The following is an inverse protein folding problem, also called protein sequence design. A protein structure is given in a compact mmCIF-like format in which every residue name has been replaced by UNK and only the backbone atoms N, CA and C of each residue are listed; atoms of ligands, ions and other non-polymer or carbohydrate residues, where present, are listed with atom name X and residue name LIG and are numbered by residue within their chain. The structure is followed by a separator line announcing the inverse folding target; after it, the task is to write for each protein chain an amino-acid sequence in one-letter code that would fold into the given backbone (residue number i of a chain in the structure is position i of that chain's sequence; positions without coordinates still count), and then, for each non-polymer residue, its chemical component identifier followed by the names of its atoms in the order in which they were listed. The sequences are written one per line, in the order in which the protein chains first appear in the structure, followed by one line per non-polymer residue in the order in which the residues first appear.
data_IF_965200476703
#
_entry.id   IF_965200476703
#
_cell.length_a   1.000
_cell.length_b   1.000
_cell.length_c   1.000
_cell.angle_alpha   90.00
_cell.angle_beta   90.00
_cell.angle_gamma   90.00
#
_symmetry.space_group_name_H-M   'P 1'
#
loop_
_entity.id
_entity.type
_entity.pdbx_description
1 polymer ?
#
# COMPACT_ATOMS: atom_id res chain seq x y z
N UNK A 1 15.09 8.78 -4.95
CA UNK A 1 13.62 9.15 -4.13
C UNK A 1 12.93 10.47 -4.31
N UNK A 2 11.90 10.41 -4.99
CA UNK A 2 11.34 11.80 -5.53
C UNK A 2 10.46 12.64 -3.92
N UNK A 3 9.92 14.08 -3.80
CA UNK A 3 9.74 14.16 -2.82
C UNK A 3 8.44 13.44 -2.68
N UNK A 4 7.65 13.09 -3.21
CA UNK A 4 6.30 12.32 -3.38
C UNK A 4 6.75 10.93 -2.29
N UNK A 5 7.83 10.00 -3.19
CA UNK A 5 8.14 9.03 -2.36
C UNK A 5 9.01 9.63 -0.53
N UNK A 6 9.27 10.49 -0.44
CA UNK A 6 9.58 10.81 0.50
C UNK A 6 8.42 11.33 1.00
N UNK A 7 7.54 11.80 1.02
CA UNK A 7 6.20 12.51 2.04
C UNK A 7 5.74 10.80 2.70
N UNK A 8 5.60 9.71 1.38
CA UNK A 8 5.00 8.90 1.57
C UNK A 8 5.79 8.11 2.52
N UNK A 9 7.17 8.26 2.53
CA UNK A 9 8.01 7.43 4.02
C UNK A 9 7.74 8.26 5.32
N UNK A 10 7.98 9.37 5.01
CA UNK A 10 7.60 10.06 6.35
C UNK A 10 6.29 10.12 6.94
N UNK A 11 4.97 9.58 6.22
CA UNK A 11 3.86 8.90 6.81
C UNK A 11 4.01 7.64 7.67
N UNK A 12 4.51 6.80 6.82
CA UNK A 12 5.36 5.48 6.87
C UNK A 12 5.48 5.27 8.35
N UNK A 13 7.06 6.25 8.16
CA UNK A 13 7.68 6.09 9.51
C UNK A 13 7.01 6.93 10.95
N UNK A 14 6.10 7.97 10.50
CA UNK A 14 4.84 8.47 11.30
C UNK A 14 3.89 7.39 12.00
N UNK A 15 3.37 6.80 11.45
CA UNK A 15 2.14 5.87 11.76
C UNK A 15 3.02 4.15 12.15
N UNK A 16 3.98 3.86 11.83
CA UNK A 16 4.72 2.72 12.72
C UNK A 16 5.31 3.52 13.90
N UNK A 17 5.64 4.45 14.19
CA UNK A 17 6.01 4.73 15.53
C UNK A 17 4.76 5.00 16.33
N UNK A 18 3.53 5.00 15.83
CA UNK A 18 2.64 5.08 16.61
C UNK A 18 1.66 3.59 16.79
N UNK A 19 2.36 2.35 16.05
CA UNK A 19 1.59 1.23 15.98
C UNK A 19 0.52 1.06 14.84
N UNK A 20 -0.01 1.97 13.86
CA UNK A 20 -0.88 2.37 13.24
C UNK A 20 -0.54 1.90 11.72
N UNK A 21 0.50 1.28 11.03
CA UNK A 21 1.07 1.36 9.53
C UNK A 21 -0.36 0.39 8.92
N UNK A 22 -0.92 -0.13 9.51
CA UNK A 22 -2.26 -0.79 8.68
C UNK A 22 -3.14 -0.04 8.19
N UNK A 23 -3.64 0.44 9.68
CA UNK A 23 -4.58 1.66 9.26
C UNK A 23 -3.91 2.54 7.90
N UNK A 24 -3.01 2.98 8.61
CA UNK A 24 -2.87 3.85 6.86
C UNK A 24 -2.42 2.91 5.82
N UNK A 25 -1.82 1.73 5.43
CA UNK A 25 -1.83 1.05 4.22
C UNK A 25 -3.43 1.01 4.18
N UNK A 26 -4.21 0.44 4.51
CA UNK A 26 -5.66 0.41 4.60
C UNK A 26 -6.05 1.63 3.62
N UNK A 27 -6.25 2.87 3.79
CA UNK A 27 -6.21 3.90 3.24
C UNK A 27 -5.56 3.90 2.12
N UNK A 28 -3.95 3.35 1.66
CA UNK A 28 -3.33 3.49 0.30
C UNK A 28 -3.50 2.27 -0.36
N UNK A 29 -4.60 2.29 -0.98
CA UNK A 29 -4.99 0.82 -1.62
C UNK A 29 -5.47 1.16 -2.82
N UNK A 30 -5.12 1.54 -4.36
CA UNK A 30 -5.56 1.72 -5.49
C UNK A 30 -4.99 2.11 -6.74
N UNK A 31 -5.53 2.36 -7.76
CA UNK A 31 -4.96 2.27 -9.49
C UNK A 31 -3.47 3.31 -9.21
N UNK A 32 -4.12 4.57 -8.32
CA UNK A 32 -2.82 5.64 -8.32
C UNK A 32 -2.08 5.33 -7.37
N UNK A 33 -1.89 3.99 -6.14
CA UNK A 33 -0.85 4.16 -4.55
C UNK A 33 0.26 3.74 -5.59
N UNK A 34 1.57 3.90 -4.54
CA UNK A 34 2.66 3.40 -5.25
C UNK A 34 2.52 2.04 -4.70
N UNK A 35 3.76 0.84 -5.55
CA UNK A 35 3.45 -0.03 -5.77
C UNK A 35 4.21 -0.54 -4.08
N UNK A 36 3.64 -1.75 -3.81
CA UNK A 36 4.20 -1.99 -2.95
C UNK A 36 5.57 -2.42 -2.40
N UNK A 37 6.37 -2.62 -3.72
CA UNK A 37 8.00 -3.09 -3.71
C UNK A 37 8.70 -1.54 -3.53
N UNK A 38 7.68 -0.43 -3.29
CA UNK A 38 8.63 0.56 -3.62
C UNK A 38 8.18 1.62 -1.64
N UNK A 39 7.25 0.49 -1.03
CA UNK A 39 6.83 0.95 0.40
C UNK A 39 7.94 0.59 1.39
N UNK A 40 9.08 1.35 1.55
CA UNK A 40 9.88 1.02 2.52
C UNK A 40 9.81 0.16 3.94
N UNK A 41 8.42 0.73 4.10
CA UNK A 41 8.27 0.08 5.77
C UNK A 41 6.98 -0.35 5.68
N UNK A 42 6.19 -0.81 4.20
CA UNK A 42 5.25 -1.98 4.13
C UNK A 42 5.20 -3.31 5.47
N UNK A 43 6.03 -4.17 5.12
CA UNK A 43 5.80 -5.17 6.04
C UNK A 43 5.29 -4.69 7.52
N UNK A 44 5.88 -3.60 8.02
CA UNK A 44 5.32 -2.89 9.42
C UNK A 44 3.57 -2.91 9.62
N UNK A 45 3.00 -3.10 8.94
CA UNK A 45 1.71 -3.43 9.14
C UNK A 45 1.07 -4.47 9.85
N UNK A 46 1.83 -5.80 9.61
CA UNK A 46 1.40 -6.72 10.51
C UNK A 46 1.93 -6.63 11.75
N UNK A 47 2.79 -6.07 12.01
CA UNK A 47 3.23 -5.96 13.25
C UNK A 47 2.55 -4.89 14.32
N UNK A 48 1.76 -3.41 13.59
CA UNK A 48 0.63 -2.64 13.90
C UNK A 48 -0.50 -3.32 14.15
N UNK A 49 -0.71 -4.49 13.69
CA UNK A 49 -2.27 -5.19 14.13
C UNK A 49 -1.38 -6.27 15.54
N UNK A 50 -0.35 -6.69 15.39
CA UNK A 50 0.25 -7.77 16.39
C UNK A 50 -0.23 -6.94 18.05
N UNK A 51 0.53 -5.78 17.92
CA UNK A 51 0.42 -4.72 19.14
C UNK A 51 -0.42 -4.29 19.30
N UNK A 52 -1.68 -3.93 18.20
CA UNK A 52 -3.07 -3.26 18.83
C UNK A 52 -3.97 -4.56 19.09
N UNK A 53 -3.43 -5.67 19.15
CA UNK A 53 -4.19 -7.16 19.54
C UNK A 53 -3.35 -7.69 21.07
N UNK A 54 -2.03 -7.15 21.04
CA UNK A 54 -1.62 -7.16 22.60
C UNK A 54 -1.69 -6.18 23.55
N UNK A 55 -2.33 -4.43 23.45
CA UNK A 55 -2.93 -3.82 23.79
C UNK A 55 -4.50 -4.24 24.59
N UNK A 56 -5.36 -4.59 23.32
CA UNK A 56 -6.15 -5.24 23.76
C UNK A 56 -6.56 -6.60 24.47
N UNK A 57 -5.35 -7.73 24.52
CA UNK A 57 -5.59 -8.93 25.04
C UNK A 57 -5.66 -8.98 26.44
N UNK A 58 -5.05 -8.40 27.18
CA UNK A 58 -5.41 -8.42 28.57
C UNK A 58 -6.69 -8.43 29.07
N UNK A 59 -6.85 -6.79 28.43
CA UNK A 59 -8.49 -6.42 28.69
C UNK A 59 -9.29 -7.60 28.90
N UNK A 60 -9.17 -8.36 27.49
CA UNK A 60 -10.03 -9.26 26.93
C UNK A 60 -9.95 -10.54 27.80
N UNK A 61 -8.72 -10.45 28.55
CA UNK A 61 -8.79 -11.92 29.57
C UNK A 61 -9.01 -11.25 31.10
N UNK A 62 -9.12 -10.31 30.97
CA UNK A 62 -9.50 -9.42 32.82
C UNK A 62 -11.39 -9.94 32.46
N UNK A 63 -11.53 -9.54 31.61
CA UNK A 63 -13.04 -9.97 31.11
C UNK A 63 -13.76 -11.14 31.17
N UNK A 64 -13.19 -12.10 30.79
CA UNK A 64 -12.76 -13.18 30.86
C UNK A 64 -13.26 -13.60 32.24
N UNK A 65 -12.27 -13.47 33.24
CA UNK A 65 -12.00 -13.74 34.54
C UNK A 65 -12.96 -13.42 35.40
N UNK A 66 -13.15 -11.93 34.84
CA UNK A 66 -14.40 -11.01 35.66
C UNK A 66 -15.76 -11.89 35.90
N UNK A 67 -15.59 -12.48 34.87
CA UNK A 67 -17.42 -12.77 34.46
C UNK A 67 -17.13 -14.18 33.97
N UNK A 68 -15.84 -14.68 34.78
CA UNK A 68 -15.77 -16.29 34.69
C UNK A 68 -16.06 -16.90 33.61
N UNK A 69 -15.95 -16.48 32.58
CA UNK A 69 -16.11 -17.05 30.81
C UNK A 69 -15.22 -18.45 31.28
N UNK A 70 -15.50 -19.14 30.38
CA UNK A 70 -14.69 -20.34 29.80
C UNK A 70 -13.88 -19.57 28.90
N UNK A 71 -12.55 -19.91 29.37
CA UNK A 71 -11.63 -19.03 28.14
C UNK A 71 -11.39 -19.88 26.83
N UNK A 72 -11.52 -21.12 26.98
CA UNK A 72 -11.57 -21.80 25.79
C UNK A 72 -12.55 -21.64 24.36
N UNK A 73 -13.83 -21.41 24.83
CA UNK A 73 -15.11 -20.84 24.39
C UNK A 73 -14.97 -19.54 23.65
N UNK A 74 -14.34 -18.47 25.30
CA UNK A 74 -14.70 -17.54 24.64
C UNK A 74 -13.33 -16.93 23.00
N UNK A 75 -12.36 -17.38 23.31
CA UNK A 75 -11.15 -17.55 22.52
C UNK A 75 -11.72 -18.42 20.85
N UNK A 76 -12.49 -19.29 21.62
CA UNK A 76 -13.42 -19.88 20.21
C UNK A 76 -13.74 -18.67 19.35
N UNK A 77 -14.48 -18.67 20.12
CA UNK A 77 -16.03 -17.50 19.94
C UNK A 77 -15.17 -16.14 19.07
N UNK A 78 -14.16 -15.80 19.79
CA UNK A 78 -13.18 -15.12 18.84
C UNK A 78 -12.70 -14.79 18.02
N UNK A 79 -12.40 -16.70 17.82
CA UNK A 79 -11.41 -16.60 16.47
C UNK A 79 -12.34 -16.98 15.26
N UNK A 80 -13.69 -17.44 15.75
CA UNK A 80 -14.89 -17.83 14.59
C UNK A 80 -15.54 -16.51 13.89
N UNK A 81 -15.97 -15.42 15.06
CA UNK A 81 -16.49 -14.62 14.52
C UNK A 81 -15.37 -13.14 14.03
N UNK A 82 -13.84 -13.40 14.14
CA UNK A 82 -13.02 -12.74 13.52
C UNK A 82 -13.45 -13.57 12.16
N UNK A 83 -12.94 -14.93 11.75
CA UNK A 83 -12.46 -15.56 10.91
C UNK A 83 -13.80 -15.35 10.07
N UNK A 84 -14.83 -15.32 10.46
CA UNK A 84 -16.44 -15.05 9.88
C UNK A 84 -16.11 -13.53 9.38
N UNK A 85 -15.82 -12.51 10.53
CA UNK A 85 -15.78 -11.20 9.43
C UNK A 85 -14.53 -11.24 8.82
N UNK A 86 -13.80 -11.62 8.77
CA UNK A 86 -12.20 -11.95 7.45
C UNK A 86 -13.35 -12.08 6.35
N UNK A 87 -14.17 -13.02 5.92
CA UNK A 87 -14.41 -13.88 4.92
C UNK A 87 -15.84 -13.31 4.34
N UNK A 88 -16.25 -12.51 5.41
CA UNK A 88 -17.90 -11.83 4.90
C UNK A 88 -16.96 -10.24 4.36
N UNK A 89 -15.97 -9.38 4.44
CA UNK A 89 -15.26 -8.31 4.18
C UNK A 89 -14.55 -8.51 2.61
N UNK A 90 -14.22 -9.63 2.45
CA UNK A 90 -13.64 -10.59 1.08
C UNK A 90 -14.83 -10.85 0.26
N UNK A 91 -16.18 -11.48 0.88
CA UNK A 91 -17.39 -11.76 -0.08
C UNK A 91 -18.11 -10.56 -0.63
N UNK A 92 -18.05 -9.44 0.35
CA UNK A 92 -17.93 -8.11 -0.36
C UNK A 92 -17.31 -7.27 -1.16
N UNK A 93 -16.41 -7.58 -1.59
CA UNK A 93 -15.46 -7.04 -2.44
C UNK A 93 -14.29 -5.92 -1.38
N UNK A 94 -14.36 -6.03 -0.18
CA UNK A 94 -13.48 -5.45 0.67
C UNK A 94 -11.90 -6.06 1.42
N UNK A 95 -11.70 -6.27 0.26
CA UNK A 95 -10.31 -6.84 0.05
C UNK A 95 -9.09 -6.40 0.90
N UNK A 96 -8.75 -5.11 0.72
CA UNK A 96 -8.21 -3.96 1.30
C UNK A 96 -8.10 -4.10 3.24
N UNK A 97 -9.53 -3.67 3.41
CA UNK A 97 -10.11 -3.52 5.10
C UNK A 97 -10.01 -5.50 5.41
N UNK A 98 -10.12 -6.78 4.65
CA UNK A 98 -10.45 -7.68 5.05
C UNK A 98 -8.20 -8.13 5.63
N UNK A 99 -7.37 -7.62 4.79
CA UNK A 99 -6.11 -7.58 4.75
C UNK A 99 -5.65 -7.41 6.02
N UNK A 100 -5.74 -5.59 6.47
CA UNK A 100 -5.34 -4.48 6.82
C UNK A 100 -6.15 -4.40 8.38
N UNK A 101 -7.04 -4.67 8.60
CA UNK A 101 -8.12 -4.44 9.74
C UNK A 101 -7.38 -5.56 10.54
N UNK A 102 -7.48 -4.80 12.23
CA UNK A 102 -7.12 -5.92 12.78
C UNK A 102 -8.00 -7.02 13.39
N UNK A 103 -9.76 -6.70 13.35
CA UNK A 103 -10.61 -7.20 13.76
C UNK A 103 -10.53 -8.59 12.69
N UNK A 104 -10.39 -8.23 11.51
CA UNK A 104 -10.04 -9.47 10.37
C UNK A 104 -8.71 -10.29 10.51
N UNK A 105 -8.19 -10.15 11.47
CA UNK A 105 -7.01 -10.90 11.95
C UNK A 105 -6.74 -11.49 12.76
N UNK A 106 -7.19 -11.13 13.95
CA UNK A 106 -7.50 -11.25 14.72
C UNK A 106 -7.76 -12.75 15.64
N UNK A 107 -8.30 -13.62 14.36
CA UNK A 107 -8.16 -14.87 14.53
C UNK A 107 -6.96 -15.53 14.49
N UNK A 108 -6.19 -15.25 13.57
CA UNK A 108 -5.12 -15.84 13.57
C UNK A 108 -4.28 -16.01 14.97
N UNK A 109 -4.14 -14.90 15.76
CA UNK A 109 -3.28 -14.73 17.37
C UNK A 109 -4.52 -15.55 18.04
N UNK A 110 -5.49 -15.25 17.85
CA UNK A 110 -6.47 -15.97 19.09
C UNK A 110 -6.40 -17.54 18.71
N UNK A 111 -6.33 -17.73 17.97
CA UNK A 111 -6.02 -19.28 17.43
C UNK A 111 -4.25 -19.77 18.26
N UNK A 112 -3.71 -19.46 17.69
CA UNK A 112 -2.22 -19.34 18.76
C UNK A 112 -2.79 -19.17 20.51
N UNK A 113 -3.81 -18.39 21.26
CA UNK A 113 -4.36 -18.24 22.90
C UNK A 113 -4.88 -19.20 22.88
N UNK A 114 -5.99 -19.84 22.18
CA UNK A 114 -6.88 -20.89 22.56
C UNK A 114 -5.98 -21.94 22.43
N UNK A 115 -4.67 -22.80 21.65
CA UNK A 115 -4.00 -23.62 21.71
C UNK A 115 -3.28 -23.16 23.24
N UNK A 116 -2.72 -22.44 23.48
CA UNK A 116 -2.18 -21.99 24.98
C UNK A 116 -3.20 -22.10 26.22
N UNK A 117 -4.29 -21.64 26.02
CA UNK A 117 -5.43 -21.88 27.21
C UNK A 117 -5.95 -23.53 27.10
N UNK A 118 -5.97 -24.25 26.10
CA UNK A 118 -5.89 -25.45 26.48
C UNK A 118 -4.92 -26.33 26.85
N UNK A 119 -4.20 -25.60 27.48
CA UNK A 119 -2.85 -26.25 28.23
C UNK A 119 -2.02 -26.84 27.40
N UNK A 120 -0.96 -26.23 27.10
CA UNK A 120 0.04 -26.80 26.19
C UNK A 120 1.22 -27.62 26.85
N UNK A 121 0.75 -28.77 27.64
CA UNK A 121 0.90 -29.65 28.28
C UNK A 121 0.80 -30.92 27.07
N UNK A 122 2.36 -31.41 26.47
CA UNK A 122 2.60 -31.90 25.69
C UNK A 122 0.96 -33.03 25.44
N UNK A 123 0.51 -33.52 24.33
CA UNK A 123 -0.95 -33.95 23.87
C UNK A 123 0.13 -35.43 24.25
N UNK A 124 0.23 -35.87 24.72
CA UNK A 124 1.22 -37.26 24.60
C UNK A 124 -0.07 -38.14 23.94
N UNK A 125 0.52 -38.40 22.28
CA UNK A 125 -0.03 -38.82 21.29
C UNK A 125 1.08 -39.72 20.44
N UNK A 126 0.78 -41.34 20.90
CA UNK A 126 1.54 -41.92 19.73
C UNK A 126 1.60 -40.99 18.23
N UNK A 127 1.15 -40.65 18.12
CA UNK A 127 0.83 -40.12 16.41
C UNK A 127 1.43 -38.68 16.35
N UNK A 128 2.37 -37.97 17.66
CA UNK A 128 2.95 -36.79 17.87
C UNK A 128 3.81 -36.44 16.25
N UNK A 129 4.86 -37.45 15.72
CA UNK A 129 5.10 -37.16 14.56
C UNK A 129 4.75 -36.80 13.38
N UNK A 130 3.48 -38.15 13.31
CA UNK A 130 2.23 -37.42 12.27
C UNK A 130 2.20 -36.23 12.52
N UNK A 131 1.08 -35.84 13.11
CA UNK A 131 0.86 -34.05 13.49
C UNK A 131 1.73 -33.17 12.94
N UNK A 132 2.79 -33.52 13.29
CA UNK A 132 4.06 -32.26 13.21
C UNK A 132 4.50 -32.35 11.39
N UNK A 133 4.79 -33.87 11.17
CA UNK A 133 4.99 -33.71 9.53
C UNK A 133 3.64 -33.50 8.72
N UNK A 134 2.64 -33.60 8.87
CA UNK A 134 1.67 -33.16 8.01
C UNK A 134 1.51 -31.43 8.62
N UNK A 135 1.45 -30.99 9.81
CA UNK A 135 1.71 -29.22 9.90
C UNK A 135 2.82 -28.42 9.37
N UNK A 136 3.68 -29.17 9.44
CA UNK A 136 4.88 -28.90 8.39
C UNK A 136 4.93 -28.62 7.10
N UNK A 137 4.03 -29.75 6.66
CA UNK A 137 3.87 -29.83 5.65
C UNK A 137 2.64 -29.24 4.68
N UNK A 138 1.92 -28.84 5.51
CA UNK A 138 0.79 -27.82 5.22
C UNK A 138 1.39 -26.33 5.14
N UNK A 139 2.28 -26.30 5.68
CA UNK A 139 3.02 -25.09 5.73
C UNK A 139 3.88 -24.79 4.54
N UNK A 140 4.56 -25.73 4.55
CA UNK A 140 5.48 -26.01 3.42
C UNK A 140 4.43 -25.98 1.80
N UNK A 141 3.87 -26.70 1.65
CA UNK A 141 3.03 -26.86 0.49
C UNK A 141 2.74 -25.40 0.62
N UNK A 142 2.16 -24.35 1.18
CA UNK A 142 1.31 -23.13 0.63
C UNK A 142 2.81 -22.11 0.44
N UNK A 143 3.54 -22.31 1.15
CA UNK A 143 5.06 -21.66 0.55
C UNK A 143 5.32 -21.71 -1.11
N UNK A 144 5.68 -23.37 -1.00
CA UNK A 144 6.33 -23.90 -2.07
C UNK A 144 5.09 -23.33 -3.37
N UNK A 145 3.68 -23.42 -3.31
CA UNK A 145 2.36 -23.33 -4.14
C UNK A 145 2.67 -21.71 -4.46
N UNK A 146 3.48 -20.75 -4.33
CA UNK A 146 3.64 -19.71 -4.92
C UNK A 146 2.34 -19.07 -4.74
N UNK A 147 1.33 -19.06 -4.06
CA UNK A 147 0.34 -18.13 -4.26
C UNK A 147 0.09 -16.63 -3.65
N UNK A 148 1.00 -15.77 -3.92
CA UNK A 148 1.44 -14.59 -3.60
C UNK A 148 -0.14 -13.92 -4.65
N UNK A 149 -0.63 -14.41 -5.60
CA UNK A 149 -1.38 -13.93 -6.16
C UNK A 149 -3.09 -13.97 -6.05
N UNK A 150 -3.30 -15.23 -5.23
CA UNK A 150 -4.19 -15.39 -4.47
C UNK A 150 -5.26 -14.18 -3.81
N UNK A 151 -6.16 -14.00 -4.17
CA UNK A 151 -7.17 -12.65 -3.55
C UNK A 151 -7.12 -13.05 -1.90
N UNK A 152 -6.72 -12.19 -0.76
CA UNK A 152 -7.16 -12.79 0.62
C UNK A 152 -8.02 -12.31 1.15
N UNK A 153 -8.66 -12.95 2.33
CA UNK A 153 -8.01 -14.27 2.64
C UNK A 153 -8.33 -15.31 1.69
N UNK A 154 -7.05 -16.23 1.33
CA UNK A 154 -7.44 -17.47 0.94
C UNK A 154 -7.49 -18.49 1.79
N UNK A 155 -7.98 -19.99 1.37
CA UNK A 155 -8.21 -20.97 2.24
C UNK A 155 -6.70 -21.39 2.63
N UNK A 156 -5.69 -20.93 2.04
CA UNK A 156 -3.89 -21.88 2.48
C UNK A 156 -4.13 -21.11 3.62
N UNK A 157 -4.73 -19.55 4.15
CA UNK A 157 -4.03 -18.96 5.26
C UNK A 157 -4.61 -19.93 6.76
N UNK A 158 -5.59 -20.71 6.10
CA UNK A 158 -6.65 -21.06 7.42
C UNK A 158 -5.31 -22.97 7.78
N UNK A 159 -4.96 -23.46 6.41
CA UNK A 159 -3.83 -24.42 6.33
C UNK A 159 -2.59 -23.96 7.20
N UNK A 160 -2.47 -22.91 6.71
CA UNK A 160 -0.79 -22.47 7.62
C UNK A 160 -0.99 -22.11 9.37
N UNK A 161 -1.97 -21.52 9.41
CA UNK A 161 -2.70 -21.75 11.34
C UNK A 161 -3.01 -23.04 11.86
N UNK A 162 -3.86 -24.04 10.62
CA UNK A 162 -3.62 -25.10 11.49
C UNK A 162 -2.39 -25.71 11.17
N UNK A 163 -1.97 -25.65 10.65
CA UNK A 163 -0.29 -26.58 10.38
C UNK A 163 0.62 -26.32 11.57
N UNK A 164 0.28 -24.91 11.44
CA UNK A 164 1.19 -23.82 13.48
C UNK A 164 0.77 -24.70 14.53
N UNK A 165 -0.93 -24.64 14.66
CA UNK A 165 -1.04 -25.23 15.51
C UNK A 165 -0.96 -26.84 15.77
N UNK A 166 -0.67 -27.58 14.70
CA UNK A 166 -0.23 -28.73 14.87
C UNK A 166 0.80 -28.72 15.34
N UNK A 167 2.11 -27.94 14.56
CA UNK A 167 3.53 -28.47 14.68
C UNK A 167 3.53 -27.84 16.64
N UNK A 168 3.05 -26.49 17.05
CA UNK A 168 3.18 -26.32 18.66
C UNK A 168 2.95 -27.13 19.27
N UNK A 169 1.77 -27.69 19.09
CA UNK A 169 1.07 -28.52 20.07
C UNK A 169 1.72 -29.97 20.31
N UNK A 170 2.11 -30.76 18.85
CA UNK A 170 2.83 -31.91 19.10
C UNK A 170 4.46 -31.97 18.97
N UNK A 171 4.61 -31.18 18.65
CA UNK A 171 6.51 -30.69 18.33
C UNK A 171 7.11 -31.04 19.35
N UNK A 172 7.09 -30.74 21.45
CA UNK A 172 7.46 -30.76 22.21
C UNK A 172 7.54 -32.89 22.51
N UNK A 173 6.99 -33.40 21.87
CA UNK A 173 6.15 -34.88 21.85
C UNK A 173 6.75 -35.21 20.91
N UNK A 174 7.02 -34.84 19.78
CA UNK A 174 7.85 -36.10 18.75
C UNK A 174 9.54 -35.38 18.52
N UNK A 175 9.81 -36.54 18.37
CA UNK A 175 11.30 -37.13 18.72
C UNK A 175 11.99 -36.60 17.52
N UNK A 176 11.42 -36.49 16.53
CA UNK A 176 11.96 -35.66 14.81
C UNK A 176 11.85 -34.69 14.94
N UNK A 177 10.84 -33.78 15.61
CA UNK A 177 10.61 -31.99 15.75
C UNK A 177 11.55 -31.64 16.79
N UNK A 178 12.05 -32.87 17.51
CA UNK A 178 13.16 -32.08 18.83
C UNK A 178 14.35 -32.19 18.44
N UNK A 179 14.68 -33.17 17.32
CA UNK A 179 15.86 -33.74 16.96
C UNK A 179 16.30 -32.28 15.67
N UNK A 180 15.07 -31.83 15.21
CA UNK A 180 15.35 -31.06 14.25
C UNK A 180 15.10 -29.33 14.18
N UNK A 181 14.08 -29.58 14.11
CA UNK A 181 13.26 -27.85 14.76
C UNK A 181 13.99 -27.45 16.41
N UNK A 182 13.85 -28.09 16.98
CA UNK A 182 14.92 -28.25 18.35
C UNK A 182 16.37 -28.51 18.35
N UNK A 183 16.84 -27.82 17.18
CA UNK A 183 18.82 -28.51 17.02
C UNK A 183 18.94 -26.56 17.12
N UNK A 184 20.32 -26.80 17.76
CA UNK A 184 20.58 -25.53 18.06
C UNK A 184 20.55 -24.20 17.13
N UNK A 185 20.64 -24.91 16.00
CA UNK A 185 20.74 -23.68 14.38
C UNK A 185 19.03 -23.24 14.17
N UNK A 186 18.10 -24.17 14.46
CA UNK A 186 17.18 -23.92 14.22
C UNK A 186 16.76 -22.96 15.18
N UNK A 187 16.50 -23.24 16.65
CA UNK A 187 16.65 -22.00 17.19
C UNK A 187 17.46 -21.25 17.70
N UNK A 188 18.29 -21.14 16.97
CA UNK A 188 18.72 -19.43 16.52
C UNK A 188 18.28 -18.42 15.49
N UNK A 189 17.79 -19.48 14.69
CA UNK A 189 17.15 -18.77 13.82
C UNK A 189 16.10 -18.15 13.59
N UNK A 190 15.22 -19.10 14.88
CA UNK A 190 13.99 -18.42 15.60
C UNK A 190 13.89 -17.96 16.49
N UNK A 191 15.15 -17.35 17.32
CA UNK A 191 15.76 -16.18 17.95
C UNK A 191 16.04 -14.86 17.11
N UNK A 192 16.50 -15.21 16.04
CA UNK A 192 17.43 -13.71 15.25
C UNK A 192 15.76 -13.55 14.25
N UNK A 193 14.64 -14.44 14.17
CA UNK A 193 13.57 -14.08 13.35
C UNK A 193 12.91 -12.81 13.20
N UNK A 194 12.75 -11.92 14.65
CA UNK A 194 11.90 -10.95 14.56
C UNK A 194 13.12 -10.02 13.63
N UNK A 195 14.01 -9.38 14.45
CA UNK A 195 15.12 -8.37 13.60
C UNK A 195 15.45 -8.89 12.60
N UNK A 196 15.20 -10.46 11.82
CA UNK A 196 15.49 -10.24 10.52
C UNK A 196 14.47 -10.30 9.77
N UNK A 197 13.17 -10.30 10.19
CA UNK A 197 11.67 -9.15 9.71
C UNK A 197 11.80 -8.23 9.41
N UNK A 198 12.11 -7.50 10.57
CA UNK A 198 12.73 -5.92 10.20
C UNK A 198 13.62 -5.62 9.32
N UNK A 199 14.51 -6.38 8.94
CA UNK A 199 16.06 -6.00 8.08
C UNK A 199 15.47 -6.14 6.61
N UNK A 200 15.09 -7.18 6.24
CA UNK A 200 15.50 -7.58 5.00
C UNK A 200 14.59 -6.73 3.72
N UNK A 201 12.83 -6.50 4.39
CA UNK A 201 11.77 -5.87 3.62
C UNK A 201 12.55 -4.68 2.96
N UNK A 202 13.13 -3.37 4.08
CA UNK A 202 13.77 -2.74 3.45
C UNK A 202 15.09 -2.27 2.67
N UNK A 203 15.72 -3.30 3.02
CA UNK A 203 17.10 -3.65 2.28
C UNK A 203 16.82 -4.35 1.09
N UNK A 204 15.37 -5.05 0.96
CA UNK A 204 14.94 -5.24 -0.62
C UNK A 204 14.36 -4.18 -1.08
N UNK A 205 13.65 -3.83 -0.87
CA UNK A 205 12.61 -2.39 -1.59
C UNK A 205 13.87 -1.16 -1.95
N UNK A 206 15.02 -1.23 -0.64
CA UNK A 206 15.99 0.00 -1.69
C UNK A 206 16.63 -0.48 -2.29
N UNK A 207 16.81 -1.64 -2.30
CA UNK A 207 17.51 -2.45 -3.16
C UNK A 207 16.65 -2.27 -5.09
N UNK A 208 15.87 -2.79 -4.62
CA UNK A 208 14.93 -2.78 -6.09
C UNK A 208 14.58 -0.39 -6.34
N UNK A 209 14.77 0.01 -5.38
CA UNK A 209 14.43 1.43 -5.88
C UNK A 209 15.57 2.02 -6.52
N UNK A 210 16.76 1.86 -6.26
CA UNK A 210 17.99 1.71 -6.75
C UNK A 210 18.24 0.70 -8.19
N UNK A 211 17.86 -0.50 -8.17
CA UNK A 211 18.64 -0.63 -9.49
C UNK A 211 17.15 -1.62 -10.17
N UNK A 212 15.71 -1.17 -9.99
CA UNK A 212 14.41 -1.13 -10.58
C UNK A 212 14.27 -2.48 -10.59
N UNK A 213 12.99 -3.00 -11.27
CA UNK A 213 11.98 -4.36 -10.13
C UNK A 213 12.32 -5.89 -10.71
N UNK A 214 13.52 -6.05 -11.06
CA UNK A 214 14.49 -6.81 -10.98
C UNK A 214 15.80 -6.89 -9.93
N UNK A 215 16.28 -7.71 -9.51
CA UNK A 215 17.45 -8.02 -8.80
C UNK A 215 18.28 -9.17 -9.47
N UNK A 216 19.48 -8.55 -9.40
CA UNK A 216 20.33 -10.18 -10.01
C UNK A 216 20.83 -10.95 -8.88
N UNK A 217 20.47 -12.01 -9.47
CA UNK A 217 20.51 -13.27 -8.43
C UNK A 217 21.52 -13.46 -7.10
N UNK A 218 22.82 -12.42 -7.37
CA UNK A 218 23.71 -12.06 -6.66
C UNK A 218 23.58 -10.92 -5.62
N UNK A 219 22.66 -9.88 -6.38
CA UNK A 219 22.16 -9.10 -5.82
C UNK A 219 21.39 -9.68 -5.00
N UNK A 220 20.23 -10.12 -4.88
CA UNK A 220 18.88 -10.52 -4.12
C UNK A 220 19.76 -11.35 -2.76
N UNK A 221 20.98 -12.55 -2.86
CA UNK A 221 21.82 -13.10 -2.33
C UNK A 221 22.44 -12.11 -1.33
N UNK A 222 23.12 -11.06 -1.74
CA UNK A 222 23.54 -10.12 -1.28
C UNK A 222 22.82 -9.40 0.34
N UNK A 223 21.84 -9.07 -0.51
CA UNK A 223 20.41 -8.58 0.60
C UNK A 223 20.04 -9.19 1.41
N UNK A 224 20.04 -11.00 1.10
CA UNK A 224 19.52 -11.96 2.21
C UNK A 224 20.92 -11.65 3.66
N UNK A 225 22.10 -11.75 3.02
CA UNK A 225 23.38 -11.82 4.31
C UNK A 225 23.56 -10.57 4.54
N UNK A 226 22.92 -9.36 3.98
CA UNK A 226 23.19 -8.44 4.88
C UNK A 226 22.02 -7.76 5.73
N UNK A 227 20.76 -8.57 5.69
CA UNK A 227 19.80 -9.08 6.35
C UNK A 227 20.10 -10.15 7.57
N UNK A 228 20.45 -10.83 7.26
CA UNK A 228 21.15 -11.83 8.42
C UNK A 228 21.86 -11.41 9.43
N UNK A 229 23.19 -10.29 8.74
CA UNK A 229 24.34 -9.88 9.64
C UNK A 229 23.37 -8.71 10.46
N UNK A 230 22.87 -7.72 9.89
CA UNK A 230 21.83 -6.70 10.76
C UNK A 230 20.84 -7.38 11.22
N UNK A 231 20.50 -8.50 11.80
CA UNK A 231 19.52 -9.12 12.19
C UNK A 231 20.37 -9.85 13.59
N UNK A 232 21.41 -10.48 13.36
CA UNK A 232 22.09 -11.21 14.69
C UNK A 232 22.93 -10.08 15.05
N UNK A 233 23.28 -8.95 14.29
CA UNK A 233 23.70 -7.70 15.61
C UNK A 233 22.67 -7.03 16.21
N UNK A 234 21.36 -6.76 15.98
CA UNK A 234 20.33 -6.37 16.37
C UNK A 234 19.92 -6.96 17.28
N UNK A 235 19.91 -8.89 17.25
CA UNK A 235 19.82 -9.36 18.24
C UNK A 235 21.07 -9.33 19.83
N UNK A 236 22.00 -9.34 19.22
CA UNK A 236 22.72 -9.26 20.45
C UNK A 236 23.45 -7.93 20.97
N UNK A 237 23.41 -6.68 20.22
CA UNK A 237 23.60 -5.63 21.02
C UNK A 237 22.06 -4.70 21.10
N UNK A 238 20.89 -5.10 20.95
CA UNK A 238 19.80 -4.79 21.46
C UNK A 238 18.64 -5.19 22.38
N UNK A 239 18.72 -6.76 21.61
CA UNK A 239 17.56 -7.52 22.05
C UNK A 239 17.93 -8.21 23.17
N UNK A 240 18.91 -8.86 23.43
CA UNK A 240 19.78 -9.86 24.46
C UNK A 240 19.89 -8.59 25.36
N UNK A 241 20.63 -7.23 25.56
CA UNK A 241 20.14 -6.61 26.82
C UNK A 241 19.27 -6.24 26.89
N UNK A 242 18.35 -5.77 26.42
CA UNK A 242 17.01 -4.95 26.55
C UNK A 242 16.31 -6.14 27.38
N UNK A 243 16.08 -7.66 27.24
CA UNK A 243 15.59 -8.25 27.84
C UNK A 243 16.07 -8.91 29.12
N UNK A 244 17.48 -8.71 29.37
CA UNK A 244 17.65 -8.79 30.74
C UNK A 244 17.75 -7.64 31.70
N UNK A 245 17.75 -6.48 31.17
CA UNK A 245 17.36 -5.06 32.00
C UNK A 245 15.82 -4.87 31.57
N UNK A 246 15.17 -5.33 31.74
CA UNK A 246 13.59 -5.08 31.53
C UNK A 246 13.35 -3.27 31.79
N UNK A 247 13.89 -3.05 33.17
CA UNK A 247 13.59 -1.99 33.83
C UNK A 247 13.92 -0.54 33.70
N UNK A 248 13.34 -0.28 33.11
CA UNK A 248 13.81 1.83 33.23
C UNK A 248 15.20 1.99 32.79
N UNK A 249 16.03 0.93 32.28
CA UNK A 249 17.44 0.74 31.42
C UNK A 249 17.90 2.54 30.83
N UNK A 250 18.78 3.10 30.86
CA UNK A 250 19.21 4.07 29.51
C UNK A 250 18.90 3.88 28.32
N UNK A 251 19.09 2.50 27.73
CA UNK A 251 18.37 2.00 26.48
C UNK A 251 17.41 2.04 26.54
N UNK A 252 16.37 1.32 27.28
CA UNK A 252 14.95 1.38 27.14
C UNK A 252 14.52 2.98 26.75
N UNK A 253 14.92 4.09 27.45
CA UNK A 253 14.61 5.38 27.65
C UNK A 253 15.14 6.05 26.57
N UNK A 254 16.37 5.39 25.92
CA UNK A 254 16.57 6.10 24.35
C UNK A 254 15.88 5.42 23.45
N UNK A 255 15.58 4.34 23.62
CA UNK A 255 14.57 3.70 22.22
C UNK A 255 13.58 4.33 22.44
N UNK A 256 12.45 4.48 23.53
CA UNK A 256 11.13 5.22 23.77
C UNK A 256 11.42 6.69 22.73
N UNK A 257 12.42 7.50 23.33
CA UNK A 257 12.85 8.85 23.17
C UNK A 257 13.27 8.61 21.66
N UNK A 258 14.12 7.87 20.72
CA UNK A 258 14.04 7.78 19.58
C UNK A 258 13.39 7.59 18.40
N UNK A 259 12.47 6.93 19.25
CA UNK A 259 11.25 6.14 18.40
C UNK A 259 10.07 7.64 18.50
N UNK A 260 10.04 8.81 19.65
CA UNK A 260 9.32 9.90 19.54
C UNK A 260 10.02 10.85 18.53
N UNK A 261 11.39 10.71 18.46
CA UNK A 261 11.83 11.90 17.80
C UNK A 261 11.48 11.26 16.77
N UNK A 262 11.80 10.35 15.81
CA UNK A 262 11.75 9.55 14.24
C UNK A 262 10.33 10.36 14.00
N UNK A 263 9.73 9.36 14.80
CA UNK A 263 8.00 9.50 14.52
C UNK A 263 7.84 11.27 14.14
N UNK A 264 7.99 12.20 15.45
CA UNK A 264 8.37 13.54 14.71
C UNK A 264 8.64 13.94 13.70
N UNK A 265 9.94 13.45 13.63
CA UNK A 265 10.82 13.83 11.95
C UNK A 265 10.13 13.48 11.56
N UNK A 266 9.32 12.12 11.12
CA UNK A 266 8.44 11.38 9.75
C UNK A 266 7.42 12.30 9.59
N UNK A 267 6.70 12.47 10.76
CA UNK A 267 5.65 13.31 10.64
C UNK A 267 5.99 14.77 10.20
N UNK A 268 6.92 15.61 10.90
CA UNK A 268 7.10 16.40 9.99
C UNK A 268 7.31 16.69 8.54
N UNK A 269 8.18 15.78 7.89
CA UNK A 269 8.67 15.23 6.60
C UNK A 269 7.53 15.33 5.94
N UNK A 270 6.53 14.30 6.28
CA UNK A 270 5.00 13.71 5.72
C UNK A 270 4.11 15.71 5.46
N UNK A 271 3.96 16.18 6.53
CA UNK A 271 3.34 17.85 6.24
C UNK A 271 4.42 18.16 5.74
N UNK A 272 5.53 18.19 5.75
CA UNK A 272 6.20 18.96 4.45
C UNK A 272 6.29 19.06 2.89
N UNK A 273 5.05 18.08 2.81
CA UNK A 273 4.84 17.14 1.78
C UNK A 273 6.25 16.64 0.62
N UNK A 274 7.42 16.29 2.21
CA UNK A 274 8.98 15.85 1.33
C UNK A 274 9.45 16.93 1.79
N UNK A 275 10.79 16.76 1.26
CA UNK A 275 11.77 17.69 1.31
C UNK A 275 12.50 18.15 0.09
N UNK A 276 11.62 18.96 -1.06
CA UNK A 276 12.18 19.62 -2.13
C UNK A 276 13.29 20.00 -2.19
N UNK A 277 13.94 20.71 -1.12
CA UNK A 277 15.24 21.69 -1.05
C UNK A 277 16.26 20.68 -1.39
N UNK A 278 16.07 19.42 -1.23
CA UNK A 278 17.37 18.29 -1.28
C UNK A 278 17.45 18.28 -2.80
N UNK A 279 16.88 18.59 -3.71
CA UNK A 279 16.82 18.74 -5.36
C UNK A 279 17.52 20.15 -6.09
N UNK A 280 18.18 19.89 -6.96
CA UNK A 280 18.25 21.06 -7.98
C UNK A 280 16.79 21.85 -8.49
N UNK A 281 17.07 22.50 -8.40
CA UNK A 281 15.93 23.59 -8.69
C UNK A 281 15.45 23.07 -10.06
N UNK A 282 16.11 23.24 -10.97
CA UNK A 282 15.83 22.05 -12.28
C UNK A 282 15.10 21.22 -12.75
N UNK A 283 15.33 20.63 -11.22
CA UNK A 283 14.65 18.40 -11.04
C UNK A 283 13.20 18.95 -9.83
N UNK A 284 13.41 19.90 -9.04
CA UNK A 284 12.15 20.74 -8.26
C UNK A 284 10.76 20.78 -9.19
N UNK A 285 11.38 21.69 -10.38
CA UNK A 285 10.55 22.27 -11.46
C UNK A 285 9.82 21.31 -12.11
N UNK A 286 10.70 20.22 -12.54
CA UNK A 286 10.17 18.93 -13.18
C UNK A 286 9.19 18.40 -12.74
N UNK A 287 10.03 18.27 -11.09
CA UNK A 287 8.74 16.99 -10.16
C UNK A 287 7.64 17.80 -9.13
N UNK A 288 6.92 19.21 -10.03
CA UNK A 288 6.38 20.13 -9.42
C UNK A 288 4.84 19.24 -10.23
N UNK A 289 5.24 18.56 -11.38
CA UNK A 289 4.27 17.81 -11.89
C UNK A 289 3.66 16.48 -11.27
N UNK A 290 4.56 16.18 -10.19
CA UNK A 290 3.74 15.17 -9.22
C UNK A 290 2.77 16.15 -7.93
N UNK A 291 2.89 16.99 -7.72
CA UNK A 291 2.34 17.65 -7.34
C UNK A 291 0.85 18.53 -7.95
N UNK A 292 0.60 17.88 -9.26
CA UNK A 292 -0.18 18.12 -10.16
C UNK A 292 -1.48 17.56 -9.35
N UNK A 293 -2.61 18.79 -9.22
CA UNK A 293 -4.20 18.43 -8.73
C UNK A 293 -4.90 18.41 -9.88
N UNK A 294 -5.47 17.07 -10.43
CA UNK A 294 -5.86 16.97 -11.43
C UNK A 294 -7.63 16.97 -11.41
N UNK A 295 -7.61 17.25 -10.12
CA UNK A 295 -9.22 17.61 -9.79
C UNK A 295 -9.61 18.99 -9.66
N UNK A 296 -8.30 19.59 -9.63
CA UNK A 296 -8.52 21.24 -9.03
C UNK A 296 -8.17 22.03 -10.95
N UNK A 297 -7.46 21.25 -11.57
CA UNK A 297 -6.52 21.61 -12.32
C UNK A 297 -7.01 21.12 -13.93
N UNK A 298 -6.79 20.44 -14.00
CA UNK A 298 -7.69 19.37 -15.19
C UNK A 298 -9.27 19.41 -15.43
N UNK A 299 -9.71 19.32 -14.29
CA UNK A 299 -10.91 18.83 -14.12
C UNK A 299 -11.71 19.77 -13.55
N UNK A 300 -11.23 21.22 -13.70
CA UNK A 300 -12.05 22.70 -12.80
C UNK A 300 -12.99 22.60 -13.02
N UNK A 301 -13.52 22.49 -11.55
CA UNK A 301 -15.32 22.32 -11.10
C UNK A 301 -16.36 22.42 -12.19
N UNK A 302 -16.50 22.14 -12.92
CA UNK A 302 -17.48 22.51 -13.77
C UNK A 302 -17.41 22.63 -15.36
N UNK A 303 -16.28 22.37 -16.01
CA UNK A 303 -15.42 22.03 -17.02
C UNK A 303 -15.21 20.95 -16.98
N UNK A 304 -15.87 20.15 -16.34
CA UNK A 304 -15.43 18.11 -16.81
C UNK A 304 -16.71 17.41 -16.43
N UNK A 305 -17.03 16.69 -17.40
CA UNK A 305 -18.04 15.76 -16.87
C UNK A 305 -17.93 14.19 -16.41
N UNK A 306 -18.54 14.34 -15.36
CA UNK A 306 -18.22 12.93 -15.03
C UNK A 306 -18.85 11.72 -16.02
N UNK A 307 -18.66 10.19 -15.24
CA UNK A 307 -19.31 9.58 -16.40
C UNK A 307 -21.03 9.45 -16.63
N UNK A 308 -21.74 9.58 -15.15
CA UNK A 308 -23.32 9.92 -15.72
C UNK A 308 -23.60 11.71 -15.69
N UNK A 309 -23.04 12.62 -15.54
CA UNK A 309 -23.30 13.74 -16.23
C UNK A 309 -23.36 14.48 -17.26
N UNK A 310 -24.40 14.88 -17.85
CA UNK A 310 -25.08 15.80 -19.49
C UNK A 310 -24.54 16.65 -19.35
N UNK A 311 -23.94 17.78 -20.41
CA UNK A 311 -23.56 18.64 -20.32
C UNK A 311 -24.34 20.20 -20.15
N UNK A 312 -25.37 19.94 -19.76
CA UNK A 312 -26.01 20.44 -19.09
C UNK A 312 -25.72 21.31 -17.70
N UNK A 313 -24.76 20.11 -16.85
CA UNK A 313 -23.24 20.37 -15.91
C UNK A 313 -22.18 21.76 -16.33
N UNK A 314 -21.81 21.83 -17.35
CA UNK A 314 -21.14 22.66 -18.04
C UNK A 314 -21.04 23.83 -17.44
N UNK A 315 -20.29 24.30 -16.95
CA UNK A 315 -20.80 25.92 -16.63
C UNK A 315 -19.99 26.82 -17.65
N UNK A 316 -20.79 28.01 -17.68
CA UNK A 316 -20.95 29.08 -19.12
C UNK A 316 -19.17 29.29 -19.40
N UNK A 317 -18.61 29.97 -18.67
CA UNK A 317 -17.23 30.02 -18.42
C UNK A 317 -16.19 28.51 -19.20
N UNK A 318 -16.97 27.38 -19.57
CA UNK A 318 -16.08 26.69 -20.06
C UNK A 318 -16.42 26.38 -21.16
N UNK A 319 -17.64 26.94 -22.06
CA UNK A 319 -18.15 27.57 -23.33
C UNK A 319 -17.52 29.05 -24.01
N UNK A 320 -17.06 29.92 -22.91
CA UNK A 320 -16.81 31.33 -23.20
C UNK A 320 -16.08 30.93 -25.20
N UNK A 321 -16.89 31.16 -25.89
CA UNK A 321 -16.45 31.12 -27.12
C UNK A 321 -16.95 32.58 -28.03
N UNK A 322 -16.85 34.03 -27.51
CA UNK A 322 -16.58 35.25 -27.45
C UNK A 322 -15.55 35.64 -28.87
N UNK A 323 -15.09 35.12 -29.03
CA UNK A 323 -13.36 35.84 -29.89
C UNK A 323 -13.47 34.62 -31.09
N UNK A 324 -13.08 35.26 -32.19
CA UNK A 324 -12.08 34.51 -33.50
C UNK A 324 -11.30 33.88 -33.25
N UNK A 325 -10.20 33.98 -31.47
CA UNK A 325 -9.16 33.16 -31.52
C UNK A 325 -9.55 31.93 -30.61
N UNK A 326 -10.39 31.83 -30.24
CA UNK A 326 -11.06 30.52 -29.09
C UNK A 326 -10.42 29.34 -29.23
N UNK A 327 -9.64 28.43 -27.93
CA UNK A 327 -8.97 27.09 -28.30
C UNK A 327 -9.98 26.28 -27.77
N UNK A 328 -10.04 25.32 -28.15
CA UNK A 328 -11.28 24.19 -27.81
C UNK A 328 -10.44 23.19 -27.17
N UNK A 329 -10.23 22.99 -25.90
CA UNK A 329 -10.04 21.16 -25.33
C UNK A 329 -11.32 20.61 -25.34
N UNK A 330 -11.47 19.21 -25.97
CA UNK A 330 -11.85 18.13 -26.28
C UNK A 330 -11.35 16.85 -26.19
N UNK A 331 -11.88 16.17 -25.57
CA UNK A 331 -11.40 14.66 -25.14
C UNK A 331 -12.05 14.37 -24.06
N UNK A 332 -10.90 13.28 -23.22
CA UNK A 332 -10.85 12.47 -22.32
C UNK A 332 -10.12 13.48 -21.25
N UNK A 333 -9.64 12.42 -20.18
CA UNK A 333 -8.94 12.84 -19.20
C UNK A 333 -7.66 12.73 -19.25
N UNK A 334 -6.82 13.18 -20.50
CA UNK A 334 -5.73 13.54 -21.37
C UNK A 334 -5.58 14.55 -21.80
N UNK A 335 -6.72 14.92 -22.70
CA UNK A 335 -7.23 16.10 -23.22
C UNK A 335 -7.45 17.50 -21.76
N UNK A 336 -7.85 16.84 -21.01
CA UNK A 336 -8.18 17.82 -19.77
C UNK A 336 -7.31 18.61 -19.01
N UNK A 337 -5.96 17.60 -19.62
CA UNK A 337 -4.59 17.90 -18.70
C UNK A 337 -3.89 18.94 -19.52
N UNK A 338 -4.48 19.01 -20.26
CA UNK A 338 -3.87 20.09 -20.73
C UNK A 338 -3.62 21.65 -21.08
N UNK A 339 -5.28 21.58 -20.27
CA UNK A 339 -5.86 22.83 -19.90
C UNK A 339 -5.34 23.73 -18.95
N UNK A 340 -4.52 23.37 -17.72
CA UNK A 340 -3.96 24.60 -17.37
C UNK A 340 -3.01 25.63 -18.23
N UNK A 341 -1.93 24.72 -18.43
CA UNK A 341 -0.79 25.04 -19.57
C UNK A 341 -1.38 25.68 -20.47
N UNK A 342 -2.37 25.59 -21.46
CA UNK A 342 -3.17 26.87 -22.33
C UNK A 342 -3.62 27.45 -22.10
N UNK A 343 -4.19 27.41 -21.09
CA UNK A 343 -4.63 28.79 -20.14
C UNK A 343 -3.43 29.74 -19.90
N UNK A 344 -2.50 29.36 -19.22
CA UNK A 344 -1.13 30.24 -19.18
C UNK A 344 -0.55 30.45 -19.90
N UNK A 345 -0.57 29.80 -21.58
CA UNK A 345 0.16 30.64 -22.32
C UNK A 345 -1.01 31.73 -23.13
N UNK A 346 -2.28 31.33 -23.30
CA UNK A 346 -3.07 32.15 -24.18
C UNK A 346 -3.97 32.36 -23.20
N UNK A 347 -3.71 32.41 -21.77
CA UNK A 347 -5.09 33.68 -21.31
C UNK A 347 -6.18 32.61 -21.21
N UNK A 348 -7.07 32.52 -19.91
CA UNK A 348 -8.28 31.90 -19.82
C UNK A 348 -9.01 32.18 -20.24
N UNK A 349 -9.43 33.56 -21.07
CA UNK A 349 -10.23 33.88 -21.57
C UNK A 349 -10.78 33.02 -23.43
N UNK A 350 -9.55 32.36 -23.29
CA UNK A 350 -9.64 31.77 -24.97
C UNK A 350 -9.67 30.57 -24.94
N UNK A 351 -9.51 30.00 -23.92
CA UNK A 351 -9.86 28.86 -23.65
C UNK A 351 -10.81 28.53 -22.91
N UNK A 352 -11.82 27.49 -23.89
CA UNK A 352 -12.82 26.35 -23.84
C UNK A 352 -12.49 24.98 -23.36
N UNK A 353 -12.99 23.86 -23.23
CA UNK A 353 -13.12 23.22 -22.40
C UNK A 353 -13.99 22.39 -22.32
N UNK A 354 -14.18 21.02 -23.21
CA UNK A 354 -15.09 20.07 -22.94
C UNK A 354 -14.50 19.02 -23.25
N UNK A 355 -14.33 18.32 -21.58
CA UNK A 355 -13.75 16.89 -21.12
C UNK A 355 -14.62 16.35 -20.74
N UNK A 356 -14.62 14.92 -20.61
CA UNK A 356 -15.18 13.46 -20.39
C UNK A 356 -14.32 12.44 -19.90
N UNK A 357 -14.53 11.70 -18.56
CA UNK A 357 -13.93 10.73 -18.51
C UNK A 357 -14.17 9.60 -19.66
N UNK A 358 -13.30 8.92 -20.56
CA UNK A 358 -12.93 8.21 -21.32
C UNK A 358 -14.07 8.25 -22.85
N UNK A 359 -14.17 9.36 -23.06
CA UNK A 359 -14.56 10.16 -24.13
C UNK A 359 -13.40 10.79 -24.93
N UNK A 360 -12.56 9.83 -25.83
CA UNK A 360 -11.35 10.35 -26.64
C UNK A 360 -11.93 10.69 -27.82
N UNK A 361 -10.85 11.69 -28.10
CA UNK A 361 -11.61 12.88 -29.09
C UNK A 361 -11.16 12.30 -30.20
N UNK A 362 -12.21 11.35 -30.65
CA UNK A 362 -12.30 9.78 -31.87
C UNK A 362 -13.43 10.05 -32.99
N UNK A 363 -13.69 10.78 -34.00
CA UNK A 363 -15.27 10.96 -34.57
C UNK A 363 -15.41 9.51 -35.05
N UNK A 364 -16.53 8.75 -34.85
CA UNK A 364 -17.41 7.79 -35.36
C UNK A 364 -17.04 6.04 -34.59
N UNK A 365 -15.44 6.25 -33.81
CA UNK A 365 -14.98 4.89 -33.39
C UNK A 365 -14.58 5.08 -31.68
N UNK A 366 -15.68 5.84 -30.87
CA UNK A 366 -15.55 5.77 -29.63
C UNK A 366 -16.16 4.95 -29.28
N UNK A 367 -15.77 3.76 -29.15
CA UNK A 367 -16.28 3.14 -27.95
C UNK A 367 -16.36 3.08 -26.77
N UNK A 368 -17.38 3.44 -25.84
CA UNK A 368 -17.32 3.80 -24.51
C UNK A 368 -16.55 2.61 -23.85
N UNK A 369 -15.52 3.34 -23.10
CA UNK A 369 -15.13 2.42 -22.13
C UNK A 369 -16.47 1.42 -21.09
N UNK A 370 -16.16 -0.02 -21.04
CA UNK A 370 -17.29 -0.82 -20.31
C UNK A 370 -18.07 -0.09 -19.14
N UNK A 371 -19.25 0.14 -19.56
CA UNK A 371 -20.77 0.93 -18.74
C UNK A 371 -20.61 2.24 -19.37
N UNK A 372 -20.59 2.75 -20.17
CA UNK A 372 -21.11 3.75 -20.85
C UNK A 372 -22.21 3.67 -22.01
N UNK A 373 -22.41 4.78 -22.37
CA UNK A 373 -23.46 4.39 -23.63
C UNK A 373 -22.84 5.38 -24.41
N UNK A 374 -23.06 5.23 -25.96
CA UNK A 374 -22.33 5.75 -27.39
C UNK A 374 -22.84 7.01 -26.97
N UNK A 375 -24.24 7.31 -26.60
CA UNK A 375 -25.13 8.48 -26.32
C UNK A 375 -24.42 9.22 -25.75
N UNK A 376 -23.69 9.25 -25.02
CA UNK A 376 -23.19 9.80 -23.64
C UNK A 376 -22.08 10.89 -24.43
N UNK A 377 -21.43 10.08 -25.04
CA UNK A 377 -20.15 10.93 -26.07
C UNK A 377 -20.39 11.74 -26.86
N UNK A 378 -21.63 11.39 -27.77
CA UNK A 378 -21.90 12.16 -28.79
C UNK A 378 -22.63 13.55 -28.30
N UNK A 379 -23.06 13.42 -27.39
CA UNK A 379 -23.66 15.00 -26.94
C UNK A 379 -22.55 16.27 -26.67
N UNK A 380 -21.45 15.80 -26.42
CA UNK A 380 -20.13 16.91 -26.34
C UNK A 380 -19.82 17.27 -27.69
N UNK A 381 -19.97 16.70 -28.82
CA UNK A 381 -20.51 17.16 -30.79
C UNK A 381 -21.18 17.99 -30.45
N UNK A 382 -22.44 17.84 -30.40
CA UNK A 382 -23.54 18.69 -30.86
C UNK A 382 -23.52 19.97 -29.72
N UNK A 383 -22.73 19.98 -28.93
CA UNK A 383 -22.42 21.59 -28.16
C UNK A 383 -21.15 22.22 -28.53
N UNK A 384 -20.44 21.43 -29.54
CA UNK A 384 -19.25 21.99 -29.26
C UNK A 384 -19.07 22.57 -31.11
N UNK A 385 -20.04 22.01 -31.96
CA UNK A 385 -20.36 22.35 -33.40
C UNK A 385 -21.59 23.84 -33.16
N UNK A 386 -22.25 23.84 -32.26
CA UNK A 386 -23.39 24.98 -31.97
C UNK A 386 -22.77 26.07 -31.06
N UNK A 387 -21.56 25.83 -30.06
CA UNK A 387 -20.84 26.99 -29.42
C UNK A 387 -20.15 27.79 -30.06
N UNK A 388 -19.37 26.83 -31.30
CA UNK A 388 -18.28 28.07 -31.81
C UNK A 388 -17.91 27.29 -33.71
N UNK A 389 -18.70 27.97 -34.32
CA UNK A 389 -18.40 27.36 -36.01
C UNK A 389 -17.78 28.08 -36.32
N UNK A 390 -16.41 28.77 -36.07
CA UNK A 390 -15.51 29.33 -36.67
C UNK A 390 -14.20 28.88 -35.63
N UNK A 391 -14.26 28.42 -34.42
CA UNK A 391 -12.76 28.21 -34.22
C UNK A 391 -12.00 27.14 -34.26
N UNK A 392 -10.33 27.56 -34.59
CA UNK A 392 -9.67 26.54 -34.52
C UNK A 392 -9.55 25.83 -33.59
N UNK A 393 -10.61 23.78 -34.30
CA UNK A 393 -10.56 23.25 -33.53
C UNK A 393 -9.08 22.90 -33.27
N UNK A 394 -8.46 22.13 -32.43
CA UNK A 394 -6.85 22.01 -32.14
C UNK A 394 -7.17 20.39 -32.03
N UNK A 395 -6.96 19.85 -33.13
CA UNK A 395 -6.92 18.39 -33.23
C UNK A 395 -5.78 18.21 -32.70
N UNK A 396 -5.31 18.17 -31.39
CA UNK A 396 -4.38 17.20 -31.18
C UNK A 396 -4.30 16.11 -31.09
N UNK A 397 -4.01 15.84 -32.44
CA UNK A 397 -3.31 14.18 -32.79
C UNK A 397 -2.73 14.40 -33.98
N UNK A 398 -1.47 14.68 -33.99
CA UNK A 398 0.07 14.97 -34.93
C UNK A 398 -0.29 16.16 -36.02
N UNK A 399 -0.27 17.24 -35.17
CA UNK A 399 -0.02 18.54 -35.84
C UNK A 399 1.00 19.52 -34.73
N UNK A 400 1.23 19.16 -34.09
CA UNK A 400 2.80 19.88 -33.33
C UNK A 400 4.07 19.69 -33.73
N UNK A 401 4.14 18.68 -35.28
CA UNK A 401 5.53 18.74 -35.63
C UNK A 401 5.78 19.90 -36.81
N UNK A 402 4.51 20.49 -37.56
CA UNK A 402 5.17 21.72 -38.51
C UNK A 402 5.53 22.87 -37.83
N UNK A 403 4.91 23.42 -36.59
CA UNK A 403 4.75 24.74 -36.13
C UNK A 403 5.42 24.51 -34.78
N UNK A 404 6.68 23.76 -34.63
CA UNK A 404 7.44 23.92 -33.49
C UNK A 404 8.81 24.00 -34.54
N UNK A 405 9.42 23.98 -35.77
CA UNK A 405 10.38 24.30 -36.38
C UNK A 405 10.56 25.65 -36.33
N UNK A 406 9.49 26.56 -36.41
CA UNK A 406 9.92 27.65 -36.34
C UNK A 406 9.87 29.07 -35.14
N UNK A 407 9.87 27.88 -34.17
CA UNK A 407 9.85 28.38 -32.61
C UNK A 407 10.99 27.78 -31.96
N UNK A 408 12.21 26.45 -32.65
CA UNK A 408 13.02 26.36 -31.90
C UNK A 408 14.60 26.74 -32.50
N UNK A 409 14.52 27.50 -32.80
CA UNK A 409 15.78 28.61 -33.64
C UNK A 409 16.55 29.68 -32.26
N UNK A 410 15.81 29.57 -30.83
CA UNK A 410 16.63 30.21 -30.20
C UNK A 410 16.74 29.63 -29.02
N UNK A 411 17.31 28.57 -29.05
CA UNK A 411 17.71 27.86 -28.32
C UNK A 411 19.40 27.01 -28.67
N UNK A 412 19.77 27.25 -29.86
CA UNK A 412 21.43 27.09 -30.61
C UNK A 412 22.31 27.83 -30.38
N UNK A 413 22.21 29.53 -30.13
CA UNK A 413 23.42 30.19 -29.91
C UNK A 413 23.12 30.85 -28.24
N UNK A 414 24.01 29.91 -27.36
CA UNK A 414 24.78 30.61 -26.00
C UNK A 414 25.16 29.70 -25.14
#
# INVERSE_FOLDING_TARGET
MTPSLFEALGKQVAAAALFLPNLLFWTETGYFDLAASTKPLLHLWSLGVEEQFYLVWPVLMLIGVRFRLRMEWMLLAITLLSLLHCWSLSHFGHTSAAFYSPLARAWELSAGGLLAVMRTGSAKSANSTIFVIVGVSMIALVAFLGIGQAAWPNKFALAIVAGSMLAIRYGATSRLATRTLGSGLMVFLGRISYPLYLWHWPILVFAYIKNGTTLAPWQASACLVASICLAILTYLAVEVPLKKHLRLSPLARGAVASLAVVGLAGFSIAFAHGIPSRLPDALQAALAYERYDFKTDAYNPGCWLGNEEDTSKLLPVCLKTNRNDAIVIWGDSHAARLSPGLREVFGSERISQLTRNGCAPLLGLGEPVVGMSRRQCGGLRANSETSCPDCHLIWCLAELSERLEDRLSVCSHA
#
